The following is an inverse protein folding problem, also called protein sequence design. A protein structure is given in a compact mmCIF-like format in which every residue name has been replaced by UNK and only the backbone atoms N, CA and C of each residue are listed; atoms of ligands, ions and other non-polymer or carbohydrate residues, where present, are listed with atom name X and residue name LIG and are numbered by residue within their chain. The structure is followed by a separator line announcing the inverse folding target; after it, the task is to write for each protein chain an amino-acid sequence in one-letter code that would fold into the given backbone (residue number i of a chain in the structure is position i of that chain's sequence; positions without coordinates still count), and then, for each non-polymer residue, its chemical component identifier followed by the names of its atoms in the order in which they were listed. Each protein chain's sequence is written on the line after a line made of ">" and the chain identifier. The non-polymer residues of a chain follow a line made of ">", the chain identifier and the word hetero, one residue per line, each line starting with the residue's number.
data_IF_933222194405
#
_entry.id   IF_933222194405
#
_cell.length_a   1.000
_cell.length_b   1.000
_cell.length_c   1.000
_cell.angle_alpha   90.00
_cell.angle_beta   90.00
_cell.angle_gamma   90.00
#
_symmetry.space_group_name_H-M   'P 1'
#
loop_
_entity.id
_entity.type
_entity.pdbx_description
1 polymer ?
#
# COMPACT_ATOMS: atom_id res chain seq x y z
N UNK A 1 -9.47 20.64 -2.21
CA UNK A 1 -10.16 19.46 -3.31
C UNK A 1 -11.45 19.07 -1.93
N UNK A 2 -12.69 19.23 -1.93
CA UNK A 2 -14.08 18.28 -1.57
C UNK A 2 -14.25 17.46 -1.54
N UNK A 3 -14.74 16.14 -1.01
CA UNK A 3 -15.18 15.04 -1.11
C UNK A 3 -16.24 15.16 -1.74
N UNK A 4 -17.04 15.99 -2.06
CA UNK A 4 -18.56 16.08 -2.90
C UNK A 4 -17.75 16.58 -4.14
N UNK A 5 -16.84 17.11 -4.61
CA UNK A 5 -16.12 17.81 -5.91
C UNK A 5 -15.17 16.35 -6.47
N UNK A 6 -14.78 15.45 -5.64
CA UNK A 6 -14.04 14.37 -5.84
C UNK A 6 -14.94 13.76 -6.36
N UNK A 7 -15.85 12.90 -5.53
CA UNK A 7 -16.90 12.48 -6.27
C UNK A 7 -17.71 12.79 -7.93
N UNK A 8 -17.70 13.57 -8.02
CA UNK A 8 -18.61 14.32 -8.70
C UNK A 8 -17.19 14.09 -9.94
N UNK A 9 -16.56 14.39 -9.49
CA UNK A 9 -15.37 14.37 -11.03
C UNK A 9 -15.25 12.63 -11.30
N UNK A 10 -15.17 12.13 -10.37
CA UNK A 10 -15.17 10.57 -10.73
C UNK A 10 -16.19 10.31 -11.46
N UNK A 11 -17.64 10.13 -11.10
CA UNK A 11 -18.24 10.16 -11.83
C UNK A 11 -18.50 10.57 -13.07
N UNK A 12 -18.12 11.95 -13.41
CA UNK A 12 -18.27 12.49 -14.56
C UNK A 12 -17.13 11.94 -15.60
N UNK A 13 -15.86 11.56 -14.96
CA UNK A 13 -14.84 11.01 -16.19
C UNK A 13 -15.14 10.17 -16.33
N UNK A 14 -15.13 8.66 -14.98
CA UNK A 14 -15.49 7.52 -15.43
C UNK A 14 -13.84 6.52 -15.08
N UNK A 15 -12.97 7.15 -15.95
CA UNK A 15 -11.44 6.52 -16.44
C UNK A 15 -10.17 7.77 -16.04
N UNK A 16 -10.54 8.11 -14.58
CA UNK A 16 -9.61 8.85 -13.51
C UNK A 16 -8.62 8.63 -13.15
N UNK A 17 -7.49 9.08 -12.87
CA UNK A 17 -6.59 9.58 -11.93
C UNK A 17 -6.25 10.30 -11.61
N UNK A 18 -5.99 10.48 -10.16
CA UNK A 18 -5.14 11.74 -9.16
C UNK A 18 -3.90 11.55 -9.36
N UNK A 19 -2.84 12.54 -9.63
CA UNK A 19 -1.95 13.20 -8.87
C UNK A 19 -1.72 14.09 -8.58
N UNK A 20 -1.23 13.84 -7.08
CA UNK A 20 -1.53 15.03 -6.04
C UNK A 20 0.06 15.82 -5.39
N UNK A 21 0.19 16.81 -5.80
CA UNK A 21 1.46 17.71 -5.23
C UNK A 21 1.35 16.93 -3.61
N UNK A 22 2.33 16.42 -3.29
CA UNK A 22 2.62 15.98 -1.95
C UNK A 22 4.03 16.69 -1.20
N UNK A 23 4.42 17.70 -1.49
CA UNK A 23 5.80 17.85 -1.58
C UNK A 23 5.57 18.83 0.30
N UNK A 24 3.76 19.21 0.41
CA UNK A 24 3.62 19.72 1.68
C UNK A 24 3.21 18.61 2.35
N UNK A 25 3.58 17.21 2.30
CA UNK A 25 2.99 16.04 3.47
C UNK A 25 4.20 15.43 3.72
N UNK A 26 5.37 15.87 2.88
CA UNK A 26 6.52 15.00 3.07
C UNK A 26 6.74 14.82 4.50
N UNK A 27 7.06 15.78 5.41
CA UNK A 27 7.44 15.51 6.80
C UNK A 27 6.23 14.49 7.51
N UNK A 28 5.11 14.65 7.36
CA UNK A 28 3.95 14.12 7.69
C UNK A 28 3.43 12.47 7.28
N UNK A 29 4.83 12.27 6.18
CA UNK A 29 4.56 10.99 5.56
C UNK A 29 5.53 9.68 5.59
N UNK A 30 5.59 8.55 6.53
CA UNK A 30 6.66 8.16 6.64
C UNK A 30 6.49 7.07 5.90
N UNK A 31 7.46 6.17 5.13
CA UNK A 31 7.52 5.38 4.43
C UNK A 31 8.21 4.34 5.34
N UNK A 32 7.89 2.50 5.51
CA UNK A 32 8.44 2.11 6.41
C UNK A 32 8.67 0.89 5.88
N UNK A 33 8.95 -0.52 6.16
CA UNK A 33 9.42 -1.87 5.56
C UNK A 33 8.74 -2.38 4.45
N UNK A 34 9.53 -2.89 3.47
CA UNK A 34 8.61 -3.19 2.00
C UNK A 34 7.77 -4.15 2.59
N UNK A 35 7.05 -4.36 1.59
CA UNK A 35 5.97 -5.88 1.72
C UNK A 35 5.95 -6.56 0.42
N UNK A 36 6.00 -7.73 0.92
CA UNK A 36 5.95 -8.86 -0.86
C UNK A 36 4.91 -7.93 -1.71
N UNK A 37 4.78 -8.48 -2.92
CA UNK A 37 3.80 -8.39 -3.48
C UNK A 37 2.30 -9.34 -3.03
N UNK A 38 1.39 -8.58 -2.80
CA UNK A 38 0.25 -9.16 -2.33
C UNK A 38 -0.56 -10.06 -2.92
N UNK A 39 0.12 -10.53 -4.01
CA UNK A 39 -0.91 -11.99 -4.59
C UNK A 39 0.56 -12.53 -5.11
N UNK A 40 1.51 -12.87 -4.09
CA UNK A 40 2.45 -13.69 -4.03
C UNK A 40 2.47 -14.84 -3.11
N UNK A 41 2.77 -15.90 -2.80
CA UNK A 41 2.67 -16.83 -2.25
C UNK A 41 3.38 -16.49 -0.38
N UNK A 42 3.98 -15.99 -0.31
CA UNK A 42 4.60 -15.51 1.05
C UNK A 42 3.32 -14.31 1.49
N UNK A 43 2.57 -13.49 0.76
CA UNK A 43 1.80 -12.59 1.22
C UNK A 43 0.31 -13.38 1.55
N UNK A 44 0.28 -14.46 1.10
CA UNK A 44 -1.14 -15.44 0.84
C UNK A 44 -1.25 -15.81 2.83
N UNK A 45 -0.13 -15.61 3.76
CA UNK A 45 0.39 -16.12 5.18
C UNK A 45 0.51 -14.86 5.84
N UNK A 46 1.16 -13.75 5.30
CA UNK A 46 1.43 -12.83 6.30
C UNK A 46 0.74 -11.63 6.59
N UNK A 47 0.09 -11.60 7.89
CA UNK A 47 -0.44 -10.62 8.75
C UNK A 47 -0.08 -9.28 9.27
N UNK A 48 0.39 -7.61 8.41
CA UNK A 48 1.24 -7.30 8.85
C UNK A 48 0.67 -6.37 10.11
N UNK A 49 1.66 -6.29 11.29
CA UNK A 49 0.61 -5.09 11.92
C UNK A 49 1.14 -3.58 11.82
N UNK A 50 0.22 -3.17 11.57
CA UNK A 50 0.50 -1.27 11.40
C UNK A 50 1.05 -0.50 11.51
N UNK A 51 2.48 -0.44 10.85
CA UNK A 51 2.96 0.56 11.55
C UNK A 51 2.60 2.05 11.84
N UNK A 52 3.27 2.88 12.76
CA UNK A 52 2.77 4.02 13.14
C UNK A 52 4.35 5.09 13.39
N UNK A 53 4.18 6.16 13.82
CA UNK A 53 5.63 6.74 14.11
C UNK A 53 5.64 6.69 15.34
N UNK A 54 4.74 6.39 16.20
CA UNK A 54 5.03 6.02 17.92
C UNK A 54 5.20 4.65 17.57
N UNK A 55 5.25 3.53 16.72
CA UNK A 55 5.05 2.05 17.15
C UNK A 55 6.23 1.81 16.71
N UNK A 56 7.76 1.33 17.67
CA UNK A 56 8.99 1.20 16.62
C UNK A 56 8.89 -0.06 16.38
N UNK A 57 8.12 -1.12 16.87
CA UNK A 57 8.03 -2.75 16.56
C UNK A 57 7.74 -2.33 14.94
N UNK A 58 6.01 -2.59 14.97
CA UNK A 58 5.59 -2.21 13.85
C UNK A 58 6.16 -1.00 12.85
N UNK A 59 6.72 -0.34 13.02
CA UNK A 59 7.54 0.21 11.97
C UNK A 59 8.95 -0.64 11.47
N UNK A 60 9.34 -1.39 11.90
CA UNK A 60 10.45 -2.24 12.09
C UNK A 60 9.52 -3.98 11.12
N UNK A 61 8.53 -4.30 10.77
CA UNK A 61 8.34 -5.34 9.98
C UNK A 61 7.92 -5.92 10.87
N UNK A 62 6.82 -5.87 11.90
CA UNK A 62 6.25 -6.96 12.59
C UNK A 62 5.24 -7.52 12.06
N UNK A 63 4.96 -9.18 11.77
CA UNK A 63 3.78 -9.75 11.62
C UNK A 63 3.38 -10.99 12.23
N UNK A 64 2.81 -11.50 11.90
CA UNK A 64 1.59 -12.62 12.27
C UNK A 64 1.80 -13.86 11.33
N UNK A 65 1.32 -14.71 11.83
CA UNK A 65 0.85 -15.56 10.25
C UNK A 65 -0.53 -16.49 10.82
N UNK A 66 -1.16 -16.41 9.33
CA UNK A 66 -2.91 -16.87 9.53
C UNK A 66 -2.57 -18.16 9.92
N UNK A 67 -1.76 -19.01 9.38
CA UNK A 67 -1.81 -20.38 9.51
C UNK A 67 -1.74 -20.90 10.97
N UNK A 68 -0.72 -20.05 11.33
CA UNK A 68 -0.97 -20.08 13.24
C UNK A 68 -1.84 -19.66 14.14
N UNK A 69 -2.51 -19.24 13.33
CA UNK A 69 -4.12 -18.96 14.04
C UNK A 69 -5.13 -19.81 13.84
N UNK A 70 -4.95 -20.64 12.66
CA UNK A 70 -6.03 -21.32 11.95
C UNK A 70 -5.54 -22.33 12.89
N UNK A 71 -4.88 -22.60 13.65
CA UNK A 71 -4.32 -23.65 15.14
C UNK A 71 -5.78 -23.45 16.10
N UNK A 72 -6.21 -22.42 16.12
CA UNK A 72 -6.91 -21.70 17.22
C UNK A 72 -8.36 -21.49 16.84
N UNK A 73 -8.54 -21.23 15.56
CA UNK A 73 -9.81 -20.39 14.81
C UNK A 73 -9.40 -20.81 13.25
N UNK A 74 -9.68 -22.27 12.64
CA UNK A 74 -9.44 -22.43 11.50
C UNK A 74 -10.89 -21.69 10.45
N UNK A 75 -11.50 -20.46 10.68
CA UNK A 75 -12.32 -19.66 10.46
C UNK A 75 -11.99 -18.19 10.17
N UNK A 76 -10.17 -18.41 10.82
CA UNK A 76 -10.11 -16.91 10.93
C UNK A 76 -9.26 -16.25 9.48
N UNK A 77 -10.23 -14.95 8.98
CA UNK A 77 -9.26 -14.05 7.66
C UNK A 77 -8.12 -13.60 8.57
N UNK A 78 -7.13 -12.74 7.46
CA UNK A 78 -6.47 -11.46 7.90
C UNK A 78 -7.32 -10.82 8.50
N UNK A 79 -8.53 -10.24 7.80
CA UNK A 79 -9.48 -9.14 8.67
C UNK A 79 -10.06 -9.12 9.83
N UNK A 80 -9.84 -10.74 10.75
CA UNK A 80 -9.78 -11.06 12.00
C UNK A 80 -9.17 -11.24 12.96
N UNK A 81 -7.63 -11.08 12.53
CA UNK A 81 -6.37 -11.03 12.84
C UNK A 81 -6.40 -9.52 13.75
N UNK A 82 -7.26 -8.84 14.36
CA UNK A 82 -6.97 -7.92 15.09
C UNK A 82 -6.00 -7.34 15.86
N UNK A 83 -5.99 -7.02 16.98
CA UNK A 83 -5.27 -6.79 18.05
C UNK A 83 -5.08 -7.74 19.04
N UNK A 84 -5.49 -8.73 18.62
CA UNK A 84 -5.43 -10.03 19.42
C UNK A 84 -4.03 -10.60 19.95
N UNK A 85 -3.80 -11.43 21.03
CA UNK A 85 -2.25 -12.36 21.56
C UNK A 85 -1.87 -12.94 20.20
N UNK A 86 -0.86 -12.63 19.80
CA UNK A 86 -0.72 -14.03 18.24
C UNK A 86 0.73 -14.19 18.76
N UNK A 87 1.42 -14.95 18.02
CA UNK A 87 3.06 -14.96 17.55
C UNK A 87 3.67 -13.97 16.87
N UNK A 88 4.30 -13.12 17.75
CA UNK A 88 4.75 -12.15 16.68
C UNK A 88 6.34 -12.83 15.44
N UNK A 89 6.61 -11.88 14.71
CA UNK A 89 7.76 -12.50 13.81
C UNK A 89 7.66 -10.74 13.36
N UNK A 90 8.87 -11.15 12.73
CA UNK A 90 9.68 -9.83 12.41
C UNK A 90 9.97 -9.92 10.96
N UNK A 91 10.13 -9.16 10.04
CA UNK A 91 11.13 -9.42 8.40
C UNK A 91 11.78 -9.73 8.23
N UNK A 92 12.93 -9.84 9.41
CA UNK A 92 14.05 -10.43 8.57
C UNK A 92 13.84 -12.04 8.77
N UNK A 93 12.97 -12.51 9.24
CA UNK A 93 12.40 -13.98 9.59
C UNK A 93 12.39 -14.46 7.85
N UNK A 94 11.72 -13.59 6.99
CA UNK A 94 11.21 -13.82 5.64
C UNK A 94 12.30 -13.07 4.57
N UNK A 95 13.11 -12.25 5.06
CA UNK A 95 14.38 -11.35 4.03
C UNK A 95 14.09 -11.91 2.46
N UNK A 96 14.87 -13.12 2.39
CA UNK A 96 15.01 -14.12 1.02
C UNK A 96 13.54 -14.21 0.30
N UNK A 97 12.57 -14.46 0.77
CA UNK A 97 11.37 -14.65 0.44
C UNK A 97 10.82 -13.20 0.18
N UNK A 98 11.25 -12.44 0.56
CA UNK A 98 10.39 -10.71 0.48
C UNK A 98 11.38 -10.47 -1.04
N UNK A 99 12.38 -10.38 -0.52
CA UNK A 99 13.05 -10.11 -1.95
C UNK A 99 13.19 -10.98 -3.08
N UNK A 100 12.43 -11.70 -3.06
CA UNK A 100 12.23 -12.71 -4.30
C UNK A 100 10.63 -12.04 -4.56
N UNK A 101 10.16 -11.82 -3.57
CA UNK A 101 8.46 -11.31 -4.01
C UNK A 101 8.17 -10.51 -4.08
N UNK A 102 9.45 -8.93 -4.08
CA UNK A 102 8.96 -7.62 -3.90
C UNK A 102 8.37 -7.01 -5.16
N UNK A 103 7.51 -6.08 -4.74
CA UNK A 103 7.44 -5.26 -6.20
C UNK A 103 6.93 -4.29 -6.01
N UNK A 104 7.68 -3.81 -5.30
CA UNK A 104 7.93 -2.00 -4.91
C UNK A 104 6.71 -1.43 -3.55
N UNK A 105 6.22 -2.46 -3.03
CA UNK A 105 4.87 -2.38 -2.01
C UNK A 105 5.82 -1.63 -0.44
N UNK A 106 5.22 -1.37 0.14
CA UNK A 106 5.51 -0.51 1.29
C UNK A 106 4.45 0.01 2.05
N UNK A 107 4.41 -0.22 3.78
CA UNK A 107 3.69 0.17 4.39
C UNK A 107 3.73 1.55 4.73
N UNK A 108 3.02 2.61 4.62
CA UNK A 108 3.30 4.01 4.94
C UNK A 108 2.32 4.73 6.46
N UNK A 109 2.94 4.98 7.33
CA UNK A 109 2.06 5.96 8.20
C UNK A 109 1.61 7.78 7.80
N UNK A 110 0.81 8.37 7.62
CA UNK A 110 0.61 9.38 7.05
C UNK A 110 -0.46 10.15 8.29
N UNK A 111 0.54 11.34 9.09
CA UNK A 111 -0.15 12.06 10.00
C UNK A 111 -1.14 12.70 9.40
N UNK A 112 -2.05 12.84 10.05
CA UNK A 112 -3.34 13.94 9.52
C UNK A 112 -3.91 13.51 8.29
N UNK A 113 -3.97 12.11 8.11
CA UNK A 113 -4.12 12.05 6.49
C UNK A 113 -5.73 12.49 5.95
N UNK A 114 -5.22 13.22 4.34
CA UNK A 114 -6.48 13.47 4.39
C UNK A 114 -7.49 12.58 3.01
N UNK A 115 -8.73 12.22 4.07
CA UNK A 115 -9.60 11.08 3.74
C UNK A 115 -9.85 11.59 2.22
N UNK A 116 -10.07 12.39 1.93
CA UNK A 116 -10.76 12.71 0.35
C UNK A 116 -10.29 11.92 -0.67
N UNK A 117 -8.85 11.69 -0.51
CA UNK A 117 -7.67 11.17 -1.38
C UNK A 117 -7.69 9.35 -0.62
N UNK A 118 -8.06 8.94 0.52
CA UNK A 118 -7.97 7.48 0.95
C UNK A 118 -9.23 6.79 0.72
N UNK A 119 -10.41 7.64 -0.12
CA UNK A 119 -11.89 7.25 -0.11
C UNK A 119 -11.78 7.45 -1.63
N UNK A 120 -10.89 7.83 -2.13
CA UNK A 120 -11.15 7.80 -4.15
C UNK A 120 -11.68 6.08 -4.20
N UNK A 121 -12.49 6.23 -5.52
CA UNK A 121 -12.78 5.23 -5.85
C UNK A 121 -11.98 4.57 -7.07
N UNK A 122 -10.81 5.62 -7.84
CA UNK A 122 -9.72 5.84 -8.82
C UNK A 122 -8.42 5.53 -8.03
N UNK A 123 -7.86 5.50 -9.01
CA UNK A 123 -6.05 5.23 -8.35
C UNK A 123 -5.60 6.82 -8.06
N UNK A 124 -4.98 6.93 -6.85
CA UNK A 124 -4.35 8.17 -6.49
C UNK A 124 -2.77 7.93 -6.45
N UNK A 125 -2.16 8.44 -7.19
CA UNK A 125 -0.64 8.81 -6.86
C UNK A 125 -0.23 10.59 -6.03
N UNK A 126 1.04 10.12 -5.22
CA UNK A 126 1.25 11.66 -4.39
C UNK A 126 2.75 11.69 -5.18
N UNK A 127 2.75 12.50 -5.87
CA UNK A 127 4.22 13.36 -6.33
C UNK A 127 4.94 14.05 -5.27
N UNK A 128 6.03 13.42 -4.36
CA UNK A 128 6.80 14.26 -3.45
C UNK A 128 7.75 14.95 -4.34
N UNK A 129 7.61 15.13 -5.74
CA UNK A 129 8.87 15.78 -6.35
C UNK A 129 10.37 14.69 -6.64
N UNK A 130 10.05 13.03 -6.60
CA UNK A 130 11.11 12.98 -6.71
C UNK A 130 11.02 11.86 -8.21
N UNK A 131 11.97 10.74 -8.64
CA UNK A 131 11.75 10.35 -9.83
C UNK A 131 10.73 9.18 -9.84
N UNK A 132 9.86 9.09 -8.73
CA UNK A 132 8.56 8.26 -8.89
C UNK A 132 7.20 8.93 -8.36
N UNK A 133 6.17 8.15 -7.87
CA UNK A 133 4.88 8.42 -7.68
C UNK A 133 4.74 7.30 -6.35
N UNK A 134 4.32 7.77 -5.37
CA UNK A 134 3.80 6.84 -4.26
C UNK A 134 2.16 7.12 -4.51
N UNK A 135 1.98 5.48 -5.41
CA UNK A 135 0.28 5.04 -5.49
C UNK A 135 -0.12 4.54 -4.16
N UNK A 136 -1.00 5.46 -3.87
CA UNK A 136 -1.94 4.96 -2.63
C UNK A 136 -2.91 3.48 -2.68
N UNK A 137 -2.73 2.62 -1.97
CA UNK A 137 -3.33 1.47 -2.13
C UNK A 137 -4.18 0.71 -0.65
N UNK A 138 -4.75 0.02 -0.69
CA UNK A 138 -5.18 -1.22 0.44
C UNK A 138 -4.82 -2.29 0.23
N UNK A 139 -3.36 -3.03 0.34
CA UNK A 139 -2.75 -4.21 0.80
C UNK A 139 -3.56 -5.45 0.23
N UNK A 140 -4.36 -5.37 1.16
CA UNK A 140 -4.81 -6.95 1.06
C UNK A 140 -6.21 -6.90 1.99
N UNK A 141 -6.85 -8.09 2.18
CA UNK A 141 -8.70 -8.31 3.11
C UNK A 141 -7.94 -7.68 4.17
N UNK A 142 -7.11 -7.42 4.84
CA UNK A 142 -6.83 -7.05 6.12
C UNK A 142 -7.67 -5.55 6.45
N UNK A 143 -7.40 -4.62 5.01
CA UNK A 143 -7.46 -3.61 5.17
C UNK A 143 -6.90 -2.75 5.51
N UNK A 144 -5.10 -3.25 4.96
CA UNK A 144 -4.13 -2.21 5.80
C UNK A 144 -3.56 -1.53 4.43
N UNK A 145 -3.27 -0.07 4.62
CA UNK A 145 -3.13 0.71 4.27
C UNK A 145 -1.92 0.46 3.52
N UNK A 146 -1.32 0.44 2.03
CA UNK A 146 -0.08 0.58 1.44
C UNK A 146 0.07 1.23 0.30
N UNK A 147 1.71 1.73 0.10
CA UNK A 147 2.14 2.60 -0.90
C UNK A 147 2.55 1.50 -2.16
N UNK A 148 2.56 1.67 -2.79
CA UNK A 148 3.36 1.37 -4.17
C UNK A 148 4.37 2.22 -4.80
N UNK A 149 5.83 2.12 -5.18
CA UNK A 149 6.74 2.65 -5.82
C UNK A 149 6.22 2.68 -7.23
N UNK A 150 6.11 3.57 -7.98
CA UNK A 150 5.51 3.77 -9.45
C UNK A 150 6.36 4.44 -9.78
N UNK A 151 8.01 4.26 -10.65
CA UNK A 151 8.58 5.25 -11.43
C UNK A 151 8.19 6.08 -12.55
N UNK A 152 8.29 7.35 -12.22
CA UNK A 152 7.64 8.14 -13.26
C UNK A 152 7.50 7.87 -14.83
N UNK A 153 8.77 7.75 -15.19
CA UNK A 153 8.92 7.18 -16.79
C UNK A 153 7.73 5.96 -16.88
N UNK A 154 7.21 5.30 -16.01
CA UNK A 154 6.71 4.42 -16.67
C UNK A 154 5.02 4.66 -16.06
N UNK A 155 4.55 5.45 -15.26
CA UNK A 155 3.32 6.21 -15.01
C UNK A 155 3.29 7.15 -16.36
N UNK A 156 4.42 7.96 -17.36
CA UNK A 156 3.72 8.81 -18.12
C UNK A 156 3.39 8.03 -19.02
N UNK A 157 4.52 6.76 -19.54
CA UNK A 157 4.10 5.73 -20.42
C UNK A 157 2.50 4.95 -20.28
N UNK A 158 2.86 4.45 -19.62
CA UNK A 158 1.12 3.87 -19.21
C UNK A 158 0.03 4.95 -19.47
N UNK A 159 0.07 6.00 -18.95
CA UNK A 159 -0.91 7.05 -19.27
C UNK A 159 -1.09 7.13 -20.54
N UNK A 160 0.23 6.83 -21.33
CA UNK A 160 -0.72 7.13 -23.22
C UNK A 160 -0.44 5.58 -23.95
N UNK A 161 -1.05 4.47 -23.30
CA UNK A 161 -0.89 3.64 -23.81
C UNK A 161 -1.90 2.55 -23.27
N UNK A 162 -2.31 2.67 -21.91
CA UNK A 162 -3.51 1.68 -21.26
C UNK A 162 -4.47 2.82 -21.53
N UNK A 163 -6.03 1.70 -21.64
CA UNK A 163 -7.35 2.75 -22.27
C UNK A 163 -7.84 2.23 -20.75
N UNK A 164 -7.60 1.59 -19.73
CA UNK A 164 -8.04 1.72 -18.07
C UNK A 164 -7.05 2.80 -17.40
N UNK A 165 -7.70 3.58 -16.74
CA UNK A 165 -6.92 4.36 -15.45
C UNK A 165 -6.35 3.01 -14.59
N UNK A 166 -7.04 2.22 -14.37
CA UNK A 166 -6.31 0.76 -13.57
C UNK A 166 -4.99 -0.02 -14.03
N UNK A 167 -5.29 0.03 -15.04
CA UNK A 167 -4.08 -0.90 -15.80
C UNK A 167 -2.98 0.04 -15.71
N UNK A 168 -2.72 1.24 -15.28
CA UNK A 168 -1.60 2.39 -15.02
C UNK A 168 -0.95 1.70 -13.74
N UNK A 169 0.95 1.07 -14.22
CA UNK A 169 1.79 0.92 -13.31
C UNK A 169 1.40 -0.10 -13.04
N UNK A 170 0.32 -0.94 -12.95
CA UNK A 170 0.37 -2.98 -12.79
C UNK A 170 1.45 -3.35 -12.90
N UNK A 171 2.18 -3.47 -13.73
CA UNK A 171 3.44 -4.25 -13.94
C UNK A 171 4.47 -3.53 -13.29
N UNK A 172 5.37 -4.10 -11.92
CA UNK A 172 6.66 -3.89 -11.71
C UNK A 172 7.37 -3.27 -12.31
N UNK A 173 8.28 -1.81 -12.53
CA UNK A 173 8.81 -1.50 -13.36
C UNK A 173 10.12 -1.05 -12.30
N UNK A 174 11.15 -1.07 -12.15
CA UNK A 174 12.23 -0.28 -10.96
C UNK A 174 12.23 0.82 -10.98
N UNK A 175 12.57 1.39 -9.94
CA UNK A 175 13.13 2.86 -10.08
C UNK A 175 14.45 2.67 -10.46
N UNK A 176 14.83 3.99 -11.50
CA UNK A 176 16.52 4.16 -11.74
C UNK A 176 17.34 4.07 -10.51
#
# INVERSE_FOLDING_TARGET
>A
MTGAERTSRESFYGNLVWVIDGRGFRQNFDIYHALPDPASEPARDLVWAKARRELRGAAGGMFFRLTECHVHNPNATKADLGDGLHRIHWIDEIDADLARAYSGHHQYDWVRPRSTWLDAACPVYIDFGEDWLAQLMTYDESGLRCMRYVAKRKFVHDVMVETDARAIATSFYPIG
#
